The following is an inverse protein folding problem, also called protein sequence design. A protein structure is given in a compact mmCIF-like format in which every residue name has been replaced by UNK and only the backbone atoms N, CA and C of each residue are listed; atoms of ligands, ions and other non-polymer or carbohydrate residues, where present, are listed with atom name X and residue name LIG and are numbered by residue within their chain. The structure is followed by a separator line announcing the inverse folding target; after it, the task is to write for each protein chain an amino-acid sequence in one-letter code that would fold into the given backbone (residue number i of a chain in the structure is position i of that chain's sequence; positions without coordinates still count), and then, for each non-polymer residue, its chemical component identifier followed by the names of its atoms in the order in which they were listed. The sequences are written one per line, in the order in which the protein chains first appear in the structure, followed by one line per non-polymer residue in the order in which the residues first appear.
data_IF_649725794323
#
_entry.id   IF_649725794323
#
_cell.length_a   1.000
_cell.length_b   1.000
_cell.length_c   1.000
_cell.angle_alpha   90.00
_cell.angle_beta   90.00
_cell.angle_gamma   90.00
#
_symmetry.space_group_name_H-M   'P 1'
#
loop_
_entity.id
_entity.type
_entity.pdbx_description
1 polymer ?
#
# COMPACT_ATOMS: atom_id res chain seq x y z
N UNK A 1 0.33 -25.46 53.42
CA UNK A 1 1.63 -25.24 52.59
C UNK A 1 1.45 -25.83 51.35
N UNK A 2 1.50 -26.97 51.55
CA UNK A 2 1.37 -28.31 50.11
C UNK A 2 0.26 -28.04 49.25
N UNK A 3 -0.95 -27.63 49.47
CA UNK A 3 -1.93 -27.25 48.72
C UNK A 3 -2.00 -25.84 48.15
N UNK A 4 -1.39 -24.83 48.41
CA UNK A 4 -0.49 -23.10 47.86
C UNK A 4 0.22 -23.99 46.70
N UNK A 5 0.93 -24.73 46.81
CA UNK A 5 2.13 -24.73 45.97
C UNK A 5 1.94 -25.77 44.99
N UNK A 6 0.82 -26.68 44.86
CA UNK A 6 0.28 -27.17 44.01
C UNK A 6 -0.53 -26.39 43.26
N UNK A 7 -1.24 -25.56 44.01
CA UNK A 7 -2.51 -24.44 43.02
C UNK A 7 -1.40 -23.57 42.57
N UNK A 8 -0.49 -23.20 42.85
CA UNK A 8 0.20 -22.45 41.78
C UNK A 8 1.30 -22.65 40.99
N UNK A 9 1.80 -23.82 40.86
CA UNK A 9 2.22 -25.13 39.83
C UNK A 9 0.92 -25.39 38.78
N UNK A 10 -0.07 -25.50 39.08
CA UNK A 10 -1.15 -25.33 37.76
C UNK A 10 -1.46 -24.11 37.31
N UNK A 11 -1.52 -22.97 38.42
CA UNK A 11 -1.78 -21.62 37.51
C UNK A 11 -0.75 -20.97 36.34
N UNK A 12 0.19 -21.39 37.21
CA UNK A 12 1.32 -21.04 35.88
C UNK A 12 1.79 -21.91 34.65
N UNK A 13 1.14 -23.41 34.94
CA UNK A 13 1.24 -24.19 33.63
C UNK A 13 0.25 -24.01 32.12
N UNK A 14 -1.32 -23.20 33.50
CA UNK A 14 -2.32 -23.31 32.31
C UNK A 14 -1.75 -21.50 31.48
N UNK A 15 -1.15 -20.71 32.70
CA UNK A 15 -0.63 -19.34 32.39
C UNK A 15 0.44 -19.35 30.83
N UNK A 16 1.17 -20.54 31.24
CA UNK A 16 2.27 -20.90 30.13
C UNK A 16 1.10 -21.14 28.85
N UNK A 17 0.23 -22.23 28.80
CA UNK A 17 -0.50 -22.79 27.95
C UNK A 17 -1.40 -21.67 26.86
N UNK A 18 -1.88 -20.70 27.94
CA UNK A 18 -2.28 -19.60 27.53
C UNK A 18 -1.36 -18.54 26.66
N UNK A 19 -0.43 -18.76 26.65
CA UNK A 19 0.80 -17.39 26.22
C UNK A 19 1.28 -18.38 24.65
N UNK A 20 1.20 -19.58 24.80
CA UNK A 20 1.66 -20.03 23.16
C UNK A 20 0.37 -20.23 22.43
N UNK A 21 -0.63 -20.41 22.90
CA UNK A 21 -2.29 -20.31 22.41
C UNK A 21 -1.87 -19.19 21.32
N UNK A 22 -1.58 -17.82 22.48
CA UNK A 22 -1.65 -16.45 21.42
C UNK A 22 -0.57 -16.29 20.78
N UNK A 23 0.54 -17.05 20.76
CA UNK A 23 1.87 -16.97 19.97
C UNK A 23 1.43 -17.17 18.80
N UNK A 24 1.07 -18.82 18.98
CA UNK A 24 0.94 -19.51 17.69
C UNK A 24 -0.56 -19.17 17.05
N UNK A 25 -1.10 -18.22 17.17
CA UNK A 25 -2.43 -17.88 16.61
C UNK A 25 -2.09 -16.19 15.91
N UNK A 26 -0.64 -15.57 16.75
CA UNK A 26 -0.83 -14.41 16.06
C UNK A 26 0.25 -14.80 15.12
N UNK A 27 1.24 -16.07 14.96
CA UNK A 27 1.76 -16.05 13.59
C UNK A 27 1.23 -16.74 13.20
N UNK A 28 0.11 -17.63 13.33
CA UNK A 28 -0.64 -17.84 11.93
C UNK A 28 -2.07 -16.83 11.44
N UNK A 29 -1.97 -15.45 12.02
CA UNK A 29 -2.60 -14.74 11.25
C UNK A 29 -1.51 -13.90 10.36
N UNK A 30 -0.27 -13.75 11.09
CA UNK A 30 0.94 -12.62 9.68
C UNK A 30 0.87 -13.83 8.40
N UNK A 31 0.78 -15.32 9.04
CA UNK A 31 1.18 -15.77 7.69
C UNK A 31 0.02 -15.83 7.04
N UNK A 32 -1.36 -15.78 7.22
CA UNK A 32 -2.50 -16.08 6.76
C UNK A 32 -2.63 -14.35 6.08
N UNK A 33 -2.17 -13.31 6.09
CA UNK A 33 -2.23 -12.01 5.78
C UNK A 33 -0.89 -11.76 5.03
N UNK A 34 0.11 -12.84 5.11
CA UNK A 34 1.21 -12.81 4.21
C UNK A 34 0.87 -13.43 2.79
N UNK A 35 -0.21 -14.36 2.94
CA UNK A 35 -0.54 -15.20 1.73
C UNK A 35 -1.46 -14.86 1.22
N UNK A 36 -2.18 -13.78 1.59
CA UNK A 36 -3.44 -13.01 0.55
C UNK A 36 -2.94 -11.90 -0.17
N UNK A 37 -2.09 -12.43 -1.20
CA UNK A 37 -1.55 -11.98 -2.60
C UNK A 37 -3.29 -12.05 -3.70
N UNK A 38 -4.24 -11.44 -3.10
CA UNK A 38 -5.70 -10.90 -4.36
C UNK A 38 -5.04 -10.18 -4.94
N UNK A 39 -5.04 -9.45 -5.50
CA UNK A 39 -4.67 -8.22 -6.36
C UNK A 39 -5.27 -8.49 -7.41
N UNK A 40 -6.81 -8.17 -7.79
CA UNK A 40 -7.29 -8.23 -8.71
C UNK A 40 -6.93 -6.84 -9.85
N UNK A 41 -6.00 -7.62 -11.03
CA UNK A 41 -5.83 -6.82 -11.98
C UNK A 41 -6.36 -7.05 -13.36
N UNK A 42 -7.42 -6.63 -13.50
CA UNK A 42 -7.63 -6.51 -15.27
C UNK A 42 -6.84 -6.43 -16.07
N UNK A 43 -6.00 -7.80 -16.70
CA UNK A 43 -4.81 -7.95 -17.22
C UNK A 43 -5.89 -8.13 -18.70
N UNK A 44 -6.51 -6.32 -19.38
CA UNK A 44 -6.50 -6.77 -20.52
C UNK A 44 -5.61 -6.67 -21.27
N UNK A 45 -5.76 -7.77 -22.72
CA UNK A 45 -4.34 -7.82 -23.42
C UNK A 45 -4.62 -6.37 -23.67
N UNK A 46 -3.02 -6.45 -24.09
CA UNK A 46 -2.68 -4.81 -24.53
C UNK A 46 -2.66 -4.85 -26.18
N UNK A 47 -3.38 -4.30 -27.07
CA UNK A 47 -3.33 -4.17 -28.01
C UNK A 47 -2.01 -3.13 -28.51
N UNK A 48 -0.90 -3.96 -29.01
CA UNK A 48 0.33 -3.11 -29.09
C UNK A 48 -0.12 -2.17 -30.56
N UNK A 49 -1.17 -2.67 -31.79
CA UNK A 49 -0.95 -1.72 -32.65
C UNK A 49 -1.62 -0.46 -32.38
N UNK A 50 -2.06 -0.17 -30.88
CA UNK A 50 -2.82 1.32 -31.21
C UNK A 50 -2.86 1.73 -29.49
N UNK A 51 -2.90 3.35 -29.24
CA UNK A 51 -2.73 3.85 -28.10
C UNK A 51 -3.95 3.40 -26.85
N UNK A 52 -2.94 3.02 -25.45
CA UNK A 52 -4.25 2.80 -24.48
C UNK A 52 -4.86 3.68 -24.50
N UNK A 53 -4.62 4.91 -24.45
CA UNK A 53 -5.52 6.40 -24.45
C UNK A 53 -4.94 7.27 -25.48
N UNK A 54 -5.54 7.68 -25.86
CA UNK A 54 -5.94 9.03 -27.16
C UNK A 54 -5.99 10.99 -25.98
N UNK A 55 -5.30 10.94 -25.67
CA UNK A 55 -5.19 12.98 -25.31
C UNK A 55 -5.72 13.56 -26.68
N UNK A 56 -6.54 14.70 -26.03
CA UNK A 56 -6.11 15.35 -27.65
C UNK A 56 -5.89 16.62 -27.02
N UNK A 57 -5.35 17.29 -27.29
CA UNK A 57 -5.30 18.81 -26.19
C UNK A 57 -4.86 19.77 -27.43
N UNK A 58 -5.31 21.22 -26.73
CA UNK A 58 -4.93 22.33 -27.69
C UNK A 58 -3.81 23.46 -26.59
N UNK A 59 -2.76 23.59 -27.02
CA UNK A 59 -1.85 24.31 -26.76
C UNK A 59 -1.86 25.48 -27.29
N UNK A 60 -1.88 26.52 -26.13
CA UNK A 60 -2.02 27.61 -26.31
C UNK A 60 -0.27 28.02 -25.71
N UNK A 61 -0.12 29.10 -26.64
CA UNK A 61 1.45 29.54 -26.67
C UNK A 61 1.57 31.27 -27.00
N UNK A 62 1.62 32.27 -26.23
CA UNK A 62 1.98 33.44 -26.08
C UNK A 62 3.51 33.66 -25.81
N UNK A 63 3.86 34.46 -27.03
CA UNK A 63 5.77 34.34 -26.99
C UNK A 63 5.55 35.85 -26.44
N UNK A 64 6.56 36.47 -25.12
CA UNK A 64 6.72 37.09 -24.92
C UNK A 64 7.30 38.15 -26.11
N UNK A 65 6.80 39.71 -26.03
CA UNK A 65 7.31 40.66 -26.32
C UNK A 65 7.12 41.87 -25.63
N UNK A 66 7.79 42.90 -26.14
CA UNK A 66 8.37 44.62 -25.71
C UNK A 66 7.04 44.73 -24.29
N UNK A 67 5.72 44.74 -24.72
CA UNK A 67 4.65 45.29 -23.81
C UNK A 67 3.65 44.32 -23.08
N UNK A 68 3.46 42.60 -23.48
CA UNK A 68 2.85 41.64 -23.45
C UNK A 68 2.85 40.65 -21.93
N UNK A 69 3.90 41.36 -20.74
CA UNK A 69 4.23 40.46 -20.07
C UNK A 69 3.09 39.77 -19.49
N UNK A 70 2.31 40.34 -18.84
CA UNK A 70 0.87 39.94 -18.50
C UNK A 70 0.48 38.67 -19.35
N UNK A 71 0.50 38.72 -20.49
CA UNK A 71 -0.02 37.82 -21.19
C UNK A 71 0.70 36.70 -21.70
N UNK A 72 1.85 37.05 -22.12
CA UNK A 72 3.08 35.73 -22.31
C UNK A 72 2.99 34.45 -21.46
N UNK A 73 2.97 33.30 -22.53
CA UNK A 73 2.96 31.96 -21.88
C UNK A 73 4.56 31.43 -22.15
N UNK A 74 5.06 32.31 -22.93
CA UNK A 74 6.64 31.42 -23.30
C UNK A 74 7.30 32.93 -23.14
N UNK A 75 8.84 32.85 -23.36
CA UNK A 75 9.73 34.07 -23.90
C UNK A 75 11.21 33.12 -24.26
N UNK A 76 11.70 33.82 -25.26
CA UNK A 76 12.74 33.60 -25.99
C UNK A 76 13.84 33.82 -24.49
N UNK A 77 14.96 32.50 -23.68
CA UNK A 77 16.01 32.63 -23.52
C UNK A 77 17.25 33.24 -24.43
N UNK A 78 17.74 34.00 -24.30
CA UNK A 78 19.06 34.79 -24.25
C UNK A 78 20.23 34.37 -23.89
#
# INVERSE_FOLDING_TARGET
HLTNQHYSFLLNSLNMANQNYKQVFSFFLLISLLLSDNVSSVQKSLDLKKPCKNFVLYHHNIAYDTDNAANATSSTVV
#
